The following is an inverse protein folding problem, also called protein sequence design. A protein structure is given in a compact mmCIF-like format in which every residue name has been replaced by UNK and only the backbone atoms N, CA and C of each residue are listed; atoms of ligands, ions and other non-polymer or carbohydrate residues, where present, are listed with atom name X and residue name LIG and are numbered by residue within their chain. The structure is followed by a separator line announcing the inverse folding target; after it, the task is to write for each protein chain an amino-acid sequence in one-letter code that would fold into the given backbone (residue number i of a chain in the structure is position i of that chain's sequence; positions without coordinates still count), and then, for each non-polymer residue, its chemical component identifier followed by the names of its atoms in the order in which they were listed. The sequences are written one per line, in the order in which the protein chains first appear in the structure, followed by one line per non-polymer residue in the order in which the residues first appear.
data_IF_347818860064
#
_entry.id   IF_347818860064
#
_cell.length_a   1.000
_cell.length_b   1.000
_cell.length_c   1.000
_cell.angle_alpha   90.00
_cell.angle_beta   90.00
_cell.angle_gamma   90.00
#
_symmetry.space_group_name_H-M   'P 1'
#
loop_
_entity.id
_entity.type
_entity.pdbx_description
1 polymer ?
#
# COMPACT_ATOMS: atom_id res chain seq x y z
N UNK A 1 -1.07 -10.65 -3.86
CA UNK A 1 -0.24 -9.11 -4.48
C UNK A 1 0.07 -10.10 -5.89
N UNK A 2 1.57 -10.37 -6.08
CA UNK A 2 1.78 -10.83 -7.21
C UNK A 2 0.88 -11.68 -8.45
N UNK A 3 0.12 -12.54 -7.64
CA UNK A 3 -0.88 -13.44 -9.12
C UNK A 3 -2.07 -12.52 -9.35
N UNK A 4 -2.41 -11.27 -8.85
CA UNK A 4 -3.43 -10.42 -9.21
C UNK A 4 -2.53 -9.13 -10.31
N UNK A 5 -1.32 -9.07 -9.99
CA UNK A 5 -0.19 -8.01 -10.71
C UNK A 5 -0.33 -8.68 -12.18
N UNK A 6 0.22 -10.12 -12.33
CA UNK A 6 -0.01 -10.66 -13.42
C UNK A 6 -0.88 -10.78 -14.04
N UNK A 7 -2.46 -11.05 -13.49
CA UNK A 7 -3.77 -11.33 -13.79
C UNK A 7 -3.84 -9.66 -14.88
N UNK A 8 -3.37 -8.81 -14.18
CA UNK A 8 -3.64 -7.09 -14.44
C UNK A 8 -2.81 -7.51 -15.76
N UNK A 9 -1.57 -7.43 -15.94
CA UNK A 9 -0.59 -7.78 -16.88
C UNK A 9 -1.25 -8.43 -17.84
N UNK A 10 -1.61 -9.23 -18.34
CA UNK A 10 -2.65 -10.16 -19.03
C UNK A 10 -3.46 -9.60 -19.60
N UNK A 11 -4.20 -8.68 -19.15
CA UNK A 11 -5.58 -8.20 -19.67
C UNK A 11 -5.32 -6.20 -19.54
N UNK A 12 -4.53 -5.85 -19.27
CA UNK A 12 -4.20 -4.44 -19.13
C UNK A 12 -3.83 -4.06 -20.70
N UNK A 13 -4.42 -2.99 -21.02
CA UNK A 13 -4.01 -2.19 -22.23
C UNK A 13 -2.66 -1.31 -22.15
N UNK A 14 -1.97 -1.07 -21.02
CA UNK A 14 -0.93 -0.67 -20.45
C UNK A 14 0.01 -2.09 -20.53
N UNK A 15 1.39 -1.63 -20.93
CA UNK A 15 2.37 -3.00 -21.19
C UNK A 15 2.93 -2.49 -20.07
N UNK A 16 3.76 -3.47 -19.14
CA UNK A 16 4.84 -3.33 -18.28
C UNK A 16 4.96 -5.17 -18.21
N UNK A 17 6.43 -5.00 -17.54
CA UNK A 17 6.96 -6.02 -16.92
C UNK A 17 6.83 -6.00 -15.22
N UNK A 18 7.25 -7.59 -14.65
CA UNK A 18 6.98 -7.86 -13.34
C UNK A 18 8.28 -8.53 -12.93
N UNK A 19 8.85 -7.57 -11.81
CA UNK A 19 10.42 -8.69 -11.42
C UNK A 19 9.54 -8.79 -10.22
N UNK A 20 9.49 -10.28 -9.66
CA UNK A 20 9.07 -10.24 -8.41
C UNK A 20 10.26 -10.75 -7.68
N UNK A 21 10.43 -9.62 -6.41
CA UNK A 21 11.66 -9.59 -5.12
C UNK A 21 11.10 -10.32 -4.57
N UNK A 22 12.02 -10.82 -3.20
CA UNK A 22 11.46 -11.52 -2.30
C UNK A 22 13.23 -10.98 -1.35
N UNK A 23 13.02 -10.41 -0.29
CA UNK A 23 14.10 -10.05 0.96
C UNK A 23 13.83 -10.59 1.72
N UNK A 24 15.12 -11.70 1.72
CA UNK A 24 15.30 -12.56 3.41
C UNK A 24 16.62 -11.32 4.13
N UNK A 25 16.11 -11.05 5.14
CA UNK A 25 16.38 -10.01 6.28
C UNK A 25 17.71 -10.95 7.11
N UNK A 26 17.93 -12.23 6.91
CA UNK A 26 18.89 -13.53 8.11
C UNK A 26 18.58 -13.64 8.70
N UNK A 27 16.84 -13.31 9.06
CA UNK A 27 16.04 -13.42 10.34
C UNK A 27 16.78 -15.22 10.85
N UNK A 28 17.02 -15.58 11.45
CA UNK A 28 17.27 -16.94 12.66
C UNK A 28 15.87 -17.97 12.20
N UNK A 29 16.30 -18.87 11.69
CA UNK A 29 15.14 -19.94 11.43
C UNK A 29 14.45 -19.45 10.15
N UNK A 30 14.54 -18.42 9.10
CA UNK A 30 13.88 -18.41 8.07
C UNK A 30 13.77 -19.13 6.87
N UNK A 31 12.69 -19.71 6.17
CA UNK A 31 12.34 -20.58 5.41
C UNK A 31 11.97 -19.99 4.33
N UNK A 32 12.58 -19.23 3.56
CA UNK A 32 12.04 -19.15 2.02
C UNK A 32 11.50 -19.93 0.84
N UNK A 33 11.70 -21.27 0.82
CA UNK A 33 12.05 -22.00 0.09
C UNK A 33 10.01 -22.26 0.04
N UNK A 34 9.12 -22.21 0.67
CA UNK A 34 7.76 -22.62 0.16
C UNK A 34 7.60 -21.45 -0.89
N UNK A 35 8.06 -20.32 -1.06
CA UNK A 35 7.66 -19.20 -1.81
C UNK A 35 8.73 -19.36 -2.90
N UNK A 36 10.11 -20.03 -3.13
CA UNK A 36 10.77 -20.08 -4.16
C UNK A 36 9.81 -21.19 -4.98
N UNK A 37 9.47 -22.13 -4.31
CA UNK A 37 8.81 -23.70 -5.34
C UNK A 37 7.96 -23.13 -5.72
N UNK A 38 6.56 -22.24 -5.18
CA UNK A 38 5.67 -22.09 -5.73
C UNK A 38 5.81 -20.77 -6.93
N UNK A 39 6.76 -20.18 -6.26
CA UNK A 39 6.93 -18.97 -7.67
C UNK A 39 7.49 -19.59 -9.28
N UNK A 40 8.25 -20.76 -8.67
CA UNK A 40 9.00 -21.75 -9.80
C UNK A 40 8.01 -22.21 -10.61
N UNK A 41 7.20 -22.79 -9.87
CA UNK A 41 5.34 -23.78 -9.86
C UNK A 41 4.78 -22.89 -10.95
N UNK A 42 4.44 -21.47 -10.69
CA UNK A 42 3.78 -20.39 -11.49
C UNK A 42 4.70 -20.01 -12.54
N UNK A 43 6.05 -20.48 -12.98
CA UNK A 43 6.52 -19.75 -13.96
C UNK A 43 6.66 -18.05 -13.09
N UNK A 44 6.80 -17.69 -12.48
CA UNK A 44 7.41 -16.31 -12.09
C UNK A 44 9.18 -16.57 -11.58
N UNK A 45 9.53 -15.54 -12.34
CA UNK A 45 10.91 -15.55 -12.40
C UNK A 45 11.29 -14.75 -10.93
N UNK A 46 11.45 -15.15 -9.68
CA UNK A 46 11.93 -14.54 -8.45
C UNK A 46 13.57 -14.50 -8.12
N UNK A 47 12.92 -12.85 -7.88
CA UNK A 47 15.09 -12.62 -7.28
C UNK A 47 14.58 -12.39 -5.89
N UNK A 48 15.70 -13.45 -5.03
CA UNK A 48 15.90 -13.60 -3.56
C UNK A 48 17.42 -12.47 -3.36
N UNK A 49 16.94 -11.42 -2.37
CA UNK A 49 17.94 -10.85 -2.15
C UNK A 49 18.43 -11.17 -0.90
N UNK A 50 19.48 -11.69 -0.67
CA UNK A 50 19.66 -11.90 1.37
C UNK A 50 20.65 -10.51 1.71
N UNK A 51 19.87 -9.99 2.45
CA UNK A 51 20.98 -8.89 3.72
C UNK A 51 20.49 -9.05 5.07
N UNK A 52 21.81 -9.12 6.09
CA UNK A 52 21.69 -9.57 7.15
C UNK A 52 20.59 -8.54 8.17
N UNK A 53 20.05 -7.31 7.47
CA UNK A 53 19.31 -6.38 7.93
C UNK A 53 18.95 -6.80 9.74
N UNK A 54 18.81 -7.95 9.99
CA UNK A 54 18.14 -8.47 11.29
C UNK A 54 19.76 -8.23 12.19
N UNK A 55 20.75 -8.89 11.83
CA UNK A 55 21.75 -8.02 12.61
C UNK A 55 22.26 -7.11 12.99
N UNK A 56 21.90 -6.31 11.59
CA UNK A 56 22.43 -5.10 12.02
C UNK A 56 21.76 -4.28 12.96
N UNK A 57 19.98 -4.67 12.94
CA UNK A 57 19.15 -4.12 13.62
C UNK A 57 19.27 -4.26 15.30
N UNK A 58 19.46 -5.84 15.19
CA UNK A 58 19.76 -6.15 16.56
C UNK A 58 21.25 -5.65 17.77
N UNK A 59 22.03 -5.37 16.58
CA UNK A 59 23.27 -4.81 17.14
C UNK A 59 23.07 -3.52 17.71
N UNK A 60 22.89 -2.77 16.48
CA UNK A 60 22.46 -0.57 16.68
C UNK A 60 21.17 -0.76 17.95
N UNK A 61 20.49 -1.23 18.05
CA UNK A 61 19.00 -1.17 18.85
C UNK A 61 19.27 -2.32 20.24
N UNK A 62 19.39 -1.26 21.08
CA UNK A 62 19.36 -1.80 22.74
C UNK A 62 18.20 -2.59 22.62
N UNK A 63 18.56 -4.34 23.19
CA UNK A 63 17.44 -4.64 24.11
C UNK A 63 16.11 -3.66 24.46
N UNK A 64 14.71 -4.21 24.26
CA UNK A 64 13.66 -3.61 24.88
C UNK A 64 13.24 -2.39 23.95
N UNK A 65 13.76 -1.85 22.92
CA UNK A 65 13.42 -1.11 21.92
C UNK A 65 12.91 -1.39 20.82
N UNK A 66 12.15 -0.24 20.09
CA UNK A 66 11.67 -0.33 19.14
C UNK A 66 12.56 -0.69 17.34
N UNK A 67 12.34 -2.05 17.01
CA UNK A 67 13.67 -2.64 15.54
C UNK A 67 12.77 -2.10 14.54
N UNK A 68 11.42 -2.00 14.78
CA UNK A 68 10.77 -1.36 13.03
C UNK A 68 11.10 -0.32 12.59
N UNK A 69 11.44 0.37 13.29
CA UNK A 69 12.22 1.50 12.64
C UNK A 69 13.06 1.51 11.69
N UNK A 70 14.20 1.00 12.37
CA UNK A 70 15.20 0.80 11.64
C UNK A 70 15.44 -0.55 10.62
N UNK A 71 14.90 -1.52 10.88
CA UNK A 71 14.26 -2.67 9.59
C UNK A 71 13.44 -1.99 8.95
N UNK A 72 12.27 -1.36 8.96
CA UNK A 72 12.05 -0.57 7.75
C UNK A 72 12.69 0.47 6.92
N UNK A 73 13.26 1.08 7.56
CA UNK A 73 14.43 1.77 6.69
C UNK A 73 15.21 1.28 5.64
N UNK A 74 15.96 0.22 6.70
CA UNK A 74 17.10 -0.84 5.96
C UNK A 74 15.81 -1.45 4.38
N UNK A 75 15.08 -1.88 4.99
CA UNK A 75 14.53 -3.00 3.57
C UNK A 75 13.99 -2.44 2.75
N UNK A 76 13.46 -0.41 2.94
CA UNK A 76 13.16 -0.13 1.79
C UNK A 76 14.35 0.61 1.05
N UNK A 77 15.31 0.89 1.88
CA UNK A 77 16.75 1.02 1.07
C UNK A 77 17.34 -0.03 0.35
N UNK A 78 17.00 -1.48 0.58
CA UNK A 78 17.64 -2.75 -0.05
C UNK A 78 16.68 -2.54 -1.42
N UNK A 79 15.77 -2.61 -1.05
CA UNK A 79 14.54 -2.30 -2.25
C UNK A 79 14.09 -1.34 -3.74
N UNK A 80 14.48 -0.04 -2.82
CA UNK A 80 14.93 0.87 -3.69
C UNK A 80 16.31 1.18 -4.74
N UNK A 81 17.45 0.44 -3.73
CA UNK A 81 18.71 0.47 -4.58
C UNK A 81 18.38 -0.66 -5.85
N UNK A 82 17.49 -2.01 -5.13
CA UNK A 82 17.74 -3.16 -6.74
C UNK A 82 16.66 -2.54 -7.37
N UNK A 83 15.35 -1.75 -6.90
CA UNK A 83 14.57 -1.28 -8.05
C UNK A 83 15.57 -0.41 -9.69
N UNK A 84 16.06 0.06 -8.87
CA UNK A 84 17.36 1.60 -9.33
C UNK A 84 18.10 0.10 -10.70
N UNK A 85 18.72 -0.84 -9.73
CA UNK A 85 19.61 -1.48 -10.20
C UNK A 85 19.28 -2.56 -11.23
N UNK A 86 17.80 -2.95 -11.23
CA UNK A 86 16.94 -3.99 -12.47
C UNK A 86 16.49 -2.64 -13.36
N UNK A 87 16.49 -1.36 -13.00
CA UNK A 87 15.64 -0.77 -14.12
C UNK A 87 14.48 -0.30 -14.09
N UNK A 88 13.69 -0.77 -12.75
CA UNK A 88 12.26 -0.68 -12.55
C UNK A 88 12.12 0.40 -12.32
N UNK A 89 10.98 1.11 -13.14
CA UNK A 89 9.90 2.79 -12.77
C UNK A 89 9.07 2.55 -10.93
N UNK A 90 8.89 1.79 -11.13
CA UNK A 90 7.65 1.17 -9.64
C UNK A 90 7.96 0.33 -8.89
N UNK A 91 7.35 0.24 -7.80
CA UNK A 91 7.85 -0.92 -6.54
C UNK A 91 6.49 -0.59 -5.60
N UNK A 92 5.72 -2.08 -6.38
CA UNK A 92 4.20 -2.29 -6.11
C UNK A 92 4.91 -3.13 -3.85
N UNK A 93 4.00 -2.38 -3.17
CA UNK A 93 4.16 -2.85 -1.86
C UNK A 93 2.60 -3.49 -1.66
N UNK A 94 2.51 -4.71 -0.95
CA UNK A 94 1.34 -5.33 -0.71
C UNK A 94 0.50 -4.93 0.50
N UNK A 95 0.42 -3.41 1.00
CA UNK A 95 -0.24 -2.67 1.61
C UNK A 95 -1.75 -2.74 1.65
N UNK A 96 -2.58 -2.56 2.70
CA UNK A 96 -4.05 -2.86 1.96
C UNK A 96 -4.74 -1.94 2.86
N UNK A 97 -6.09 -2.10 3.08
CA UNK A 97 -6.94 -1.26 3.94
C UNK A 97 -6.55 -1.19 5.18
N UNK A 98 -6.35 -2.17 5.80
CA UNK A 98 -6.54 -2.15 7.63
C UNK A 98 -5.37 -1.72 7.56
N UNK A 99 -3.87 -1.62 6.88
CA UNK A 99 -3.03 -1.17 6.51
C UNK A 99 -3.13 0.33 6.96
N UNK A 100 -3.81 1.28 5.95
CA UNK A 100 -3.90 2.61 6.07
C UNK A 100 -4.36 2.87 7.12
N UNK A 101 -6.00 2.43 7.64
CA UNK A 101 -6.33 2.43 8.77
C UNK A 101 -5.41 2.76 10.24
N UNK A 102 -4.73 1.27 10.50
CA UNK A 102 -3.72 1.55 11.30
C UNK A 102 -2.90 2.71 11.62
N UNK A 103 -2.05 2.42 9.74
CA UNK A 103 -1.13 4.08 10.22
C UNK A 103 -2.04 5.40 10.74
N UNK A 104 -3.27 5.34 9.88
CA UNK A 104 -3.70 6.76 10.31
C UNK A 104 -4.04 6.82 11.87
N UNK A 105 -4.40 5.57 12.63
CA UNK A 105 -4.44 5.75 14.22
C UNK A 105 -3.61 5.50 14.68
N UNK A 106 -2.11 5.13 14.14
CA UNK A 106 -0.66 5.23 14.67
C UNK A 106 -0.83 6.60 15.03
N UNK A 107 -0.33 7.50 13.87
CA UNK A 107 -0.01 8.87 13.52
C UNK A 107 -0.81 10.10 14.13
N UNK A 108 -2.28 9.45 14.67
CA UNK A 108 -3.32 10.01 15.24
C UNK A 108 -2.86 10.28 16.97
N UNK A 109 -2.61 8.92 16.87
CA UNK A 109 -2.72 8.60 18.66
C UNK A 109 -1.16 8.65 19.34
N UNK A 110 0.13 8.32 18.70
CA UNK A 110 1.61 8.78 18.80
C UNK A 110 2.01 9.70 18.36
N UNK A 111 2.17 9.98 16.92
CA UNK A 111 3.07 11.25 16.09
C UNK A 111 1.70 12.72 16.22
N UNK A 112 1.02 12.91 16.56
CA UNK A 112 0.38 13.90 16.44
C UNK A 112 -0.18 14.76 15.38
N UNK A 113 -0.48 13.60 14.21
CA UNK A 113 -0.35 14.14 12.99
C UNK A 113 -1.39 13.00 12.05
N UNK A 114 -2.09 13.76 10.95
CA UNK A 114 -3.30 13.39 10.51
C UNK A 114 -2.60 12.92 9.34
N UNK A 115 -2.53 11.30 8.76
CA UNK A 115 -2.50 11.14 7.27
C UNK A 115 -1.93 9.57 7.62
N UNK A 116 -2.29 8.80 6.93
CA UNK A 116 -2.56 7.31 6.40
C UNK A 116 -1.21 6.90 5.25
N UNK A 117 -1.28 6.35 4.30
CA UNK A 117 -0.28 6.09 3.52
C UNK A 117 -0.92 6.20 1.98
N UNK A 118 -0.25 7.34 1.17
CA UNK A 118 -0.70 7.36 -0.60
C UNK A 118 -0.36 5.95 -0.75
N UNK A 119 -1.77 5.88 -1.98
CA UNK A 119 -1.76 4.89 -3.11
C UNK A 119 -0.76 4.95 -3.87
N UNK A 120 -0.01 6.34 -3.89
CA UNK A 120 1.01 6.68 -4.83
C UNK A 120 2.33 7.19 -4.37
N UNK A 121 3.14 6.73 -4.11
CA UNK A 121 4.28 7.88 -3.69
C UNK A 121 5.78 7.91 -4.61
N UNK A 122 5.97 9.45 -4.53
CA UNK A 122 7.64 9.39 -5.37
C UNK A 122 8.51 9.32 -4.66
N UNK A 123 9.38 8.60 -4.90
CA UNK A 123 10.88 8.82 -3.92
C UNK A 123 11.53 9.61 -4.15
N UNK A 124 12.25 10.81 -3.05
CA UNK A 124 12.84 11.88 -2.72
C UNK A 124 13.68 11.95 -4.13
N UNK A 125 14.09 11.06 -4.30
CA UNK A 125 15.02 11.26 -5.93
C UNK A 125 14.56 10.97 -6.90
N UNK A 126 13.36 11.05 -6.69
CA UNK A 126 12.28 10.81 -8.04
C UNK A 126 12.60 9.81 -8.90
N UNK A 127 13.27 8.90 -8.84
CA UNK A 127 13.78 7.35 -9.59
C UNK A 127 12.96 6.42 -9.63
N UNK A 128 12.03 6.10 -8.66
CA UNK A 128 11.17 5.25 -8.62
C UNK A 128 9.64 5.53 -7.89
N UNK A 129 8.18 5.11 -8.33
CA UNK A 129 7.08 5.59 -7.47
C UNK A 129 6.98 4.09 -7.01
N UNK A 130 6.55 4.13 -5.40
CA UNK A 130 6.03 2.77 -4.67
C UNK A 130 4.67 3.23 -4.63
N UNK A 131 3.89 1.58 -5.91
CA UNK A 131 2.53 1.95 -5.44
C UNK A 131 1.73 1.20 -4.47
N UNK A 132 0.57 1.28 -3.76
CA UNK A 132 -0.36 -0.19 -3.64
C UNK A 132 -1.38 -0.87 -3.92
N UNK A 133 -1.15 -1.49 -4.50
CA UNK A 133 -2.11 -2.22 -5.52
C UNK A 133 -3.92 -2.47 -4.76
N UNK A 134 -3.47 -2.53 -3.22
CA UNK A 134 -4.13 -3.49 -3.40
C UNK A 134 -5.00 -2.72 -1.45
N UNK A 135 -4.60 -0.99 -1.52
CA UNK A 135 -5.51 -0.28 -0.55
C UNK A 135 -6.37 -0.43 0.10
N UNK A 136 -7.18 -0.20 -1.31
CA UNK A 136 -8.94 -0.38 -0.94
C UNK A 136 -9.20 -2.12 -0.47
N UNK A 137 -8.34 -2.95 -0.47
CA UNK A 137 -8.55 -4.30 -0.28
C UNK A 137 -8.91 -4.55 1.25
N UNK A 138 -9.80 -5.32 1.80
CA UNK A 138 -9.52 -5.55 3.01
C UNK A 138 -8.73 -6.92 3.78
N UNK A 139 -8.13 -6.66 4.45
CA UNK A 139 -7.51 -7.62 4.63
C UNK A 139 -7.99 -9.67 4.96
N UNK A 140 -9.32 -9.17 5.56
CA UNK A 140 -10.26 -10.54 5.23
C UNK A 140 -10.46 -11.15 4.38
N UNK A 141 -10.60 -10.15 3.33
CA UNK A 141 -10.99 -10.50 1.58
C UNK A 141 -9.78 -11.35 1.04
N UNK A 142 -8.41 -10.47 1.34
CA UNK A 142 -7.11 -11.28 0.47
C UNK A 142 -7.41 -12.30 1.36
N UNK A 143 -7.13 -12.73 3.12
CA UNK A 143 -6.82 -14.17 3.56
C UNK A 143 -7.80 -15.29 2.96
N UNK A 144 -8.79 -14.72 2.71
CA UNK A 144 -10.03 -15.49 2.23
C UNK A 144 -9.36 -15.97 0.80
N UNK A 145 -9.11 -14.60 -0.07
CA UNK A 145 -8.34 -15.31 -1.49
C UNK A 145 -7.11 -15.91 -1.40
N UNK A 146 -6.48 -15.71 -0.60
CA UNK A 146 -5.34 -16.62 -0.33
C UNK A 146 -5.37 -17.94 0.12
N UNK A 147 -6.48 -18.52 1.07
CA UNK A 147 -6.88 -19.62 1.36
C UNK A 147 -7.25 -20.29 0.02
N UNK A 148 -8.32 -20.02 -0.64
CA UNK A 148 -9.19 -20.46 -2.01
C UNK A 148 -7.98 -20.71 -2.64
N UNK A 149 -7.27 -19.86 -3.16
CA UNK A 149 -5.79 -19.98 -4.42
C UNK A 149 -4.91 -20.76 -3.30
N UNK A 150 -5.09 -21.77 -2.02
CA UNK A 150 -3.79 -21.92 -1.50
C UNK A 150 -2.33 -21.89 -1.44
N UNK A 151 -2.57 -20.40 -1.37
CA UNK A 151 -1.07 -19.89 -1.79
C UNK A 151 -0.04 -20.37 -0.18
N UNK A 152 1.08 -20.05 -0.67
CA UNK A 152 2.22 -20.33 0.68
C UNK A 152 2.09 -19.26 1.53
N UNK A 153 1.48 -19.19 2.49
CA UNK A 153 2.07 -18.95 3.58
C UNK A 153 3.75 -18.71 4.43
N UNK A 154 3.97 -17.94 4.42
CA UNK A 154 5.57 -18.23 4.82
C UNK A 154 4.90 -16.94 6.53
N UNK A 155 5.34 -17.98 7.34
CA UNK A 155 5.18 -17.57 8.95
C UNK A 155 5.89 -16.16 9.12
N UNK A 156 5.21 -15.05 9.62
CA UNK A 156 5.88 -13.68 9.76
C UNK A 156 6.39 -13.76 11.54
N UNK A 157 7.00 -14.95 12.27
CA UNK A 157 7.31 -14.71 13.45
C UNK A 157 8.93 -14.06 13.44
N UNK A 158 9.62 -13.49 12.58
CA UNK A 158 10.95 -14.11 12.66
C UNK A 158 11.03 -12.26 13.57
N UNK A 159 10.87 -11.25 13.66
CA UNK A 159 10.82 -10.12 14.61
C UNK A 159 10.64 -10.49 15.74
N UNK A 160 10.38 -12.05 16.22
CA UNK A 160 10.83 -12.35 17.50
C UNK A 160 9.63 -11.56 18.88
N UNK A 161 8.12 -11.59 18.33
CA UNK A 161 6.90 -11.00 19.47
C UNK A 161 7.69 -9.99 20.23
N UNK A 162 8.22 -8.99 19.72
CA UNK A 162 7.98 -7.39 19.47
C UNK A 162 7.09 -7.13 18.49
N UNK A 163 5.69 -7.14 18.61
CA UNK A 163 5.04 -6.86 17.82
C UNK A 163 5.27 -5.22 18.22
N UNK A 164 4.80 -4.31 16.97
CA UNK A 164 4.66 -2.98 17.64
C UNK A 164 3.23 -3.25 18.29
N UNK A 165 3.60 -3.13 19.51
CA UNK A 165 2.38 -3.08 20.17
C UNK A 165 1.47 -2.23 20.41
N UNK A 166 1.86 -1.01 19.46
CA UNK A 166 0.98 -0.23 18.77
C UNK A 166 -0.15 -1.10 18.07
N UNK A 167 0.73 -1.30 16.78
CA UNK A 167 -0.13 -1.32 15.82
C UNK A 167 -1.03 -2.66 15.95
N UNK A 168 -0.60 -3.56 16.56
CA UNK A 168 -1.60 -4.71 17.15
C UNK A 168 -2.59 -4.14 18.25
N UNK A 169 -2.08 -3.57 18.95
CA UNK A 169 -3.46 -2.34 19.61
C UNK A 169 -4.27 -1.83 18.76
N UNK A 170 -3.72 -1.16 17.58
CA UNK A 170 -4.78 -0.86 16.80
C UNK A 170 -5.37 -1.47 16.08
N UNK A 171 -4.84 -2.11 15.54
CA UNK A 171 -5.66 -3.22 15.39
C UNK A 171 -6.50 -4.27 16.11
N UNK A 172 -6.49 -4.13 16.88
CA UNK A 172 -7.48 -4.55 18.53
C UNK A 172 -8.66 -3.85 18.74
N UNK A 173 -8.09 -2.13 18.69
CA UNK A 173 -9.23 -1.40 18.98
C UNK A 173 -9.76 -0.87 17.32
N UNK A 174 -9.88 -1.34 16.10
CA UNK A 174 -10.64 -1.08 14.89
C UNK A 174 -11.55 -2.50 15.31
N UNK A 175 -10.77 -3.56 15.59
CA UNK A 175 -11.92 -5.21 15.64
C UNK A 175 -12.78 -4.51 16.83
N UNK A 176 -12.58 -4.14 18.21
CA UNK A 176 -13.67 -3.84 18.91
C UNK A 176 -14.52 -2.54 18.65
N UNK A 177 -14.04 -1.57 17.67
CA UNK A 177 -14.96 -0.73 17.21
C UNK A 177 -15.53 -1.16 16.54
N UNK A 178 -15.33 -1.91 15.69
CA UNK A 178 -16.40 -2.57 14.15
C UNK A 178 -17.54 -3.55 15.11
N UNK A 179 -17.54 -4.12 16.42
CA UNK A 179 -18.32 -5.01 17.20
C UNK A 179 -19.48 -3.48 17.27
N UNK A 180 -19.06 -2.85 17.42
CA UNK A 180 -20.17 -1.92 17.96
C UNK A 180 -20.65 -0.72 17.08
N UNK A 181 -19.68 -0.64 15.92
CA UNK A 181 -20.37 0.38 14.57
C UNK A 181 -19.89 -0.20 13.93
N UNK A 182 -21.17 -1.01 13.38
CA UNK A 182 -20.73 -2.24 12.00
C UNK A 182 -20.30 -0.73 10.81
N UNK A 183 -19.11 -1.60 10.01
CA UNK A 183 -18.69 -0.63 8.80
C UNK A 183 -17.98 0.12 9.01
N UNK A 184 -17.41 0.31 10.41
CA UNK A 184 -16.24 1.39 10.70
C UNK A 184 -15.13 1.53 10.08
N UNK A 185 -14.38 0.28 9.85
CA UNK A 185 -13.38 0.10 8.90
C UNK A 185 -13.62 1.06 7.15
N UNK A 186 -14.84 0.60 6.85
CA UNK A 186 -15.38 1.21 5.54
C UNK A 186 -15.81 3.07 5.75
N UNK A 187 -16.20 3.63 6.97
CA UNK A 187 -16.08 4.74 7.07
C UNK A 187 -14.84 5.44 7.43
N UNK A 188 -13.85 4.81 7.83
CA UNK A 188 -12.53 5.09 8.58
C UNK A 188 -11.60 5.48 7.00
N UNK A 189 -11.96 4.74 6.18
CA UNK A 189 -11.30 4.60 4.70
C UNK A 189 -11.70 5.58 3.83
N UNK A 190 -13.05 5.87 4.02
CA UNK A 190 -13.86 6.97 3.36
C UNK A 190 -13.53 8.16 3.95
N UNK A 191 -13.13 7.98 5.08
CA UNK A 191 -12.74 9.53 5.37
C UNK A 191 -11.32 10.17 5.14
N UNK A 192 -10.41 9.04 5.06
CA UNK A 192 -9.50 9.47 4.27
C UNK A 192 -9.35 9.70 2.76
N UNK A 193 -10.64 10.09 2.49
CA UNK A 193 -10.50 10.31 1.06
C UNK A 193 -11.23 11.21 0.74
N UNK A 194 -12.41 11.86 1.97
CA UNK A 194 -13.36 12.79 2.42
C UNK A 194 -12.70 14.09 3.58
N UNK A 195 -11.73 14.51 2.80
CA UNK A 195 -11.50 15.46 3.73
C UNK A 195 -11.64 16.85 4.03
N UNK A 196 -12.00 17.53 5.05
CA UNK A 196 -12.95 19.38 4.74
C UNK A 196 -11.63 20.07 5.33
N UNK A 197 -10.78 20.70 4.45
CA UNK A 197 -9.71 21.56 4.57
C UNK A 197 -9.98 22.64 5.39
N UNK A 198 -10.72 23.59 5.18
CA UNK A 198 -11.70 24.27 6.04
C UNK A 198 -12.18 23.92 7.40
N UNK A 199 -12.22 22.68 7.79
CA UNK A 199 -12.37 22.19 9.50
C UNK A 199 -10.72 21.58 9.76
N UNK A 200 -9.88 21.65 8.95
CA UNK A 200 -8.47 21.31 9.75
C UNK A 200 -7.91 22.25 10.34
N UNK A 201 -6.93 22.18 11.35
CA UNK A 201 -6.55 23.34 12.22
C UNK A 201 -5.54 23.94 11.35
N UNK A 202 -4.86 23.09 10.39
CA UNK A 202 -3.58 23.60 9.06
C UNK A 202 -3.49 24.61 8.29
N UNK A 203 -2.91 25.70 8.81
CA UNK A 203 -3.60 27.12 8.12
C UNK A 203 -2.42 27.21 6.85
N UNK A 204 -1.98 26.76 6.93
CA UNK A 204 -0.69 27.09 5.43
C UNK A 204 -1.75 25.77 4.65
N UNK A 205 -2.03 24.45 5.14
CA UNK A 205 -3.38 23.42 4.16
C UNK A 205 -4.25 24.20 3.79
N UNK A 206 -4.78 25.26 4.93
CA UNK A 206 -6.27 26.11 4.30
C UNK A 206 -5.54 27.25 3.29
N UNK A 207 -4.66 27.87 3.36
CA UNK A 207 -4.10 28.71 2.43
C UNK A 207 -3.77 28.75 1.62
N UNK A 208 -2.99 27.29 1.36
CA UNK A 208 -2.43 26.41 0.22
C UNK A 208 -3.87 26.03 -0.38
N UNK A 209 -4.83 26.11 -0.45
CA UNK A 209 -6.10 25.41 -1.05
C UNK A 209 -7.12 26.20 -1.43
N UNK A 210 -7.04 27.69 -1.10
CA UNK A 210 -8.10 28.52 -0.87
C UNK A 210 -9.18 28.41 -0.01
N UNK A 211 -8.96 27.60 0.81
CA UNK A 211 -10.04 27.06 1.59
C UNK A 211 -9.80 27.66 3.64
N UNK A 212 -10.08 29.00 3.37
CA UNK A 212 -9.66 30.07 4.60
C UNK A 212 -10.93 29.69 5.75
N UNK A 213 -12.16 29.92 5.09
CA UNK A 213 -13.26 30.62 5.99
C UNK A 213 -14.21 29.20 6.08
N UNK A 214 -15.09 28.55 6.73
CA UNK A 214 -15.73 27.48 6.78
C UNK A 214 -17.58 27.93 6.12
N UNK A 215 -18.28 28.07 4.80
CA UNK A 215 -19.50 28.53 5.08
C UNK A 215 -20.70 27.66 5.52
N UNK A 216 -21.52 27.82 6.27
CA UNK A 216 -22.91 27.47 6.29
C UNK A 216 -23.72 27.25 5.29
N UNK A 217 -24.00 25.98 5.10
CA UNK A 217 -24.95 25.57 3.69
C UNK A 217 -24.48 25.67 2.41
N UNK A 218 -22.99 26.04 2.04
CA UNK A 218 -22.30 25.72 0.81
C UNK A 218 -22.21 24.56 0.84
N UNK A 219 -22.83 23.88 -0.74
CA UNK A 219 -23.07 22.68 -0.99
C UNK A 219 -21.52 22.54 -1.68
N UNK A 220 -21.11 21.51 -1.05
CA UNK A 220 -19.97 20.34 -1.32
C UNK A 220 -19.45 20.98 -2.96
N UNK A 221 -18.43 21.46 -3.61
CA UNK A 221 -17.83 21.58 -4.88
C UNK A 221 -17.90 20.56 -5.31
N UNK A 222 -19.15 20.43 -6.65
CA UNK A 222 -18.92 19.07 -7.33
C UNK A 222 -17.62 19.60 -8.23
N UNK A 223 -16.99 18.62 -7.48
CA UNK A 223 -15.59 17.98 -8.39
C UNK A 223 -15.91 16.55 -8.87
N UNK A 224 -17.04 16.56 -9.08
CA UNK A 224 -17.32 15.19 -10.24
C UNK A 224 -17.98 16.25 -11.23
N UNK A 225 -17.36 16.16 -12.24
CA UNK A 225 -17.67 16.67 -13.69
C UNK A 225 -18.31 15.50 -14.33
N UNK A 226 -19.58 15.50 -14.38
CA UNK A 226 -20.60 14.67 -14.87
C UNK A 226 -20.12 14.00 -16.73
N UNK A 227 -19.83 12.56 -16.09
CA UNK A 227 -20.10 11.79 -17.19
C UNK A 227 -21.42 11.08 -16.77
N UNK A 228 -22.00 11.60 -17.93
CA UNK A 228 -23.46 11.13 -17.93
C UNK A 228 -23.27 10.32 -19.02
N UNK A 229 -23.86 9.30 -18.97
CA UNK A 229 -24.71 8.44 -19.49
C UNK A 229 -24.84 8.47 -21.15
N UNK A 230 -24.93 8.28 -21.91
CA UNK A 230 -25.55 8.36 -23.32
C UNK A 230 -25.19 7.06 -23.68
N UNK A 231 -26.64 6.27 -23.98
CA UNK A 231 -26.48 4.94 -24.08
C UNK A 231 -26.60 4.53 -25.87
N UNK A 232 -26.20 3.62 -25.99
CA UNK A 232 -25.07 3.20 -27.49
C UNK A 232 -26.58 2.78 -28.34
N UNK A 233 -26.13 4.57 -29.48
CA UNK A 233 -26.61 4.19 -30.61
C UNK A 233 -25.72 3.31 -31.60
N UNK A 234 -25.90 2.52 -32.76
CA UNK A 234 -25.18 1.65 -33.21
C UNK A 234 -24.71 2.19 -33.87
N UNK A 235 -23.37 1.41 -34.85
CA UNK A 235 -22.08 1.78 -35.34
C UNK A 235 -22.42 2.25 -37.36
N UNK A 236 -22.29 3.60 -37.21
CA UNK A 236 -21.86 3.82 -39.08
C UNK A 236 -20.59 4.00 -39.37
N UNK A 237 -19.98 3.25 -39.98
CA UNK A 237 -18.44 3.20 -40.54
C UNK A 237 -18.42 4.21 -41.37
N UNK A 238 -17.28 5.13 -40.76
CA UNK A 238 -16.01 5.35 -41.86
C UNK A 238 -15.10 6.16 -40.93
N UNK A 239 -13.96 6.31 -41.54
CA UNK A 239 -12.98 7.26 -41.37
C UNK A 239 -11.95 6.79 -40.47
N UNK A 240 -10.83 6.20 -40.84
CA UNK A 240 -9.62 6.07 -40.07
C UNK A 240 -8.69 7.39 -40.22
N UNK A 241 -7.21 7.42 -38.78
CA UNK A 241 -7.00 8.76 -38.72
C UNK A 241 -6.09 8.84 -37.44
N UNK A 242 -4.78 7.83 -37.86
CA UNK A 242 -4.15 7.87 -36.83
C UNK A 242 -3.38 9.38 -36.49
N UNK A 243 -2.72 9.33 -34.91
CA UNK A 243 -2.09 10.29 -34.47
C UNK A 243 -1.34 10.04 -32.98
N UNK A 244 -0.33 10.17 -32.99
CA UNK A 244 0.80 9.01 -32.38
C UNK A 244 1.18 9.38 -31.15
N UNK A 245 1.75 8.52 -30.82
CA UNK A 245 2.48 7.83 -29.58
C UNK A 245 3.90 8.87 -29.34
N UNK A 246 3.44 9.19 -27.89
CA UNK A 246 4.83 9.69 -26.86
C UNK A 246 4.36 9.37 -25.51
#
# INVERSE_FOLDING_TARGET
MLHLLERARRRSPVRFEIVAVHLDQGHPGYDGTPLERWCEAQGFDLRVVRENTYGIVTERIPEGKTYCSLCSRLRRGILYNLAAELGCTKIALGHHADDAIETLLLNLCFAGSLGAMPPKLVTKDGRNTVIRPLLYAKEKTIARFAELMAFPILPCNLCGSQENLQRAQMKTLVDDLETRIPRVRESMLAALAHVKPTHLLDAALREGLGATVAIEGAAEGDGASRAESAAPAKPSRQGARQLPVV
#
